data_IF_312121928636
#
_entry.id   IF_312121928636
#
_cell.length_a   1.000
_cell.length_b   1.000
_cell.length_c   1.000
_cell.angle_alpha   90.00
_cell.angle_beta   90.00
_cell.angle_gamma   90.00
#
_symmetry.space_group_name_H-M   'P 1'
#
loop_
_entity.id
_entity.type
_entity.pdbx_description
1 polymer ?
#
# COMPACT_ATOMS: atom_id res chain seq x y z
N UNK A 1 -4.15 17.14 11.97
CA UNK A 1 -3.24 16.78 11.87
C UNK A 1 -3.38 15.64 10.46
N UNK A 2 -2.55 15.38 9.56
CA UNK A 2 -3.04 14.58 8.49
C UNK A 2 -3.31 12.72 8.81
N UNK A 3 -3.77 12.48 8.23
CA UNK A 3 -4.02 10.58 8.69
C UNK A 3 -3.90 10.02 7.39
N UNK A 4 -3.08 9.21 7.36
CA UNK A 4 -2.67 8.27 6.23
C UNK A 4 -2.55 6.90 6.88
N UNK A 5 -3.61 6.27 6.58
CA UNK A 5 -3.28 4.54 6.61
C UNK A 5 -2.71 3.87 5.74
N UNK A 6 -1.81 2.88 6.26
CA UNK A 6 -1.23 1.82 5.50
C UNK A 6 -1.91 0.40 5.07
N UNK A 7 -2.35 0.25 4.05
CA UNK A 7 -3.11 -1.15 4.18
C UNK A 7 -1.94 -1.88 3.30
N UNK A 8 -1.52 -3.11 3.92
CA UNK A 8 -0.83 -4.20 3.02
C UNK A 8 -1.30 -5.49 3.06
N UNK A 9 -1.04 -6.30 1.83
CA UNK A 9 -1.97 -7.21 1.43
C UNK A 9 -1.22 -8.60 1.75
N UNK A 10 -1.60 -9.81 1.42
CA UNK A 10 -1.11 -11.03 1.44
C UNK A 10 0.54 -11.17 1.24
N UNK A 11 0.82 -11.97 2.49
CA UNK A 11 2.30 -12.19 2.48
C UNK A 11 3.42 -11.29 2.91
N UNK A 12 2.68 -10.35 3.11
CA UNK A 12 3.71 -8.81 3.24
C UNK A 12 3.84 -9.23 4.88
N UNK A 13 3.53 -9.82 5.95
CA UNK A 13 3.51 -10.04 6.96
C UNK A 13 5.07 -10.80 7.11
N UNK A 14 5.38 -11.63 5.87
CA UNK A 14 6.44 -12.25 5.93
C UNK A 14 7.86 -11.41 5.34
N UNK A 15 7.65 -9.95 5.21
CA UNK A 15 8.87 -9.53 4.97
C UNK A 15 10.13 -9.53 6.02
N UNK A 16 11.37 -9.68 5.39
CA UNK A 16 12.24 -9.66 6.39
C UNK A 16 12.57 -11.55 6.15
N UNK A 17 11.92 -12.25 5.59
CA UNK A 17 11.67 -13.71 5.96
C UNK A 17 11.84 -14.21 4.49
N UNK A 18 11.03 -13.84 3.66
CA UNK A 18 10.87 -14.40 2.40
C UNK A 18 11.77 -13.54 1.44
N UNK A 19 12.51 -13.79 0.09
CA UNK A 19 12.64 -13.67 -1.03
C UNK A 19 13.73 -12.27 -0.96
N UNK A 20 14.85 -12.18 0.28
CA UNK A 20 15.52 -11.07 0.62
C UNK A 20 15.92 -10.17 -0.48
N UNK A 21 16.30 -11.01 -1.43
CA UNK A 21 16.90 -10.11 -2.68
C UNK A 21 15.92 -10.10 -3.28
N UNK A 22 14.59 -9.86 -3.62
CA UNK A 22 13.53 -9.01 -3.82
C UNK A 22 12.63 -8.11 -3.01
N UNK A 23 12.37 -8.52 -1.40
CA UNK A 23 12.01 -7.34 -0.52
C UNK A 23 12.78 -6.94 0.65
N UNK A 24 13.66 -7.40 0.55
CA UNK A 24 14.64 -6.45 2.02
C UNK A 24 14.58 -7.87 3.11
N UNK A 25 15.71 -7.25 3.79
CA UNK A 25 15.60 -8.23 5.29
C UNK A 25 15.11 -7.56 6.29
N UNK A 26 14.49 -6.30 6.30
CA UNK A 26 13.68 -5.90 6.96
C UNK A 26 12.10 -5.92 7.24
N UNK A 27 11.90 -6.26 8.59
CA UNK A 27 10.66 -6.27 8.34
C UNK A 27 9.72 -5.39 8.04
N UNK A 28 8.07 -4.95 8.35
CA UNK A 28 7.54 -3.90 7.82
C UNK A 28 6.97 -3.57 9.42
N UNK A 29 7.05 -4.38 10.13
CA UNK A 29 7.27 -3.44 11.48
C UNK A 29 8.16 -2.36 11.56
N UNK A 30 9.51 -2.75 11.83
CA UNK A 30 10.72 -1.69 12.10
C UNK A 30 10.69 -0.58 11.19
N UNK A 31 10.56 -1.15 9.23
CA UNK A 31 10.13 0.21 8.92
C UNK A 31 8.95 0.99 9.12
N UNK A 32 7.60 0.27 9.64
CA UNK A 32 6.38 1.25 9.86
C UNK A 32 7.28 2.60 10.97
N UNK A 33 8.10 1.74 11.85
CA UNK A 33 8.90 3.47 13.36
C UNK A 33 9.49 3.99 12.45
N UNK A 34 10.27 3.58 11.32
CA UNK A 34 11.07 4.55 10.50
C UNK A 34 10.13 5.14 10.04
N UNK A 35 9.60 5.17 9.04
CA UNK A 35 8.25 6.32 8.17
C UNK A 35 7.65 6.68 9.49
N UNK A 36 6.74 6.45 10.59
CA UNK A 36 6.75 7.22 12.16
C UNK A 36 7.56 8.37 12.09
N UNK A 37 9.07 8.41 12.70
CA UNK A 37 10.18 8.54 12.89
C UNK A 37 10.15 9.91 11.96
N UNK A 38 10.02 9.68 10.59
CA UNK A 38 10.24 10.63 9.75
C UNK A 38 9.29 11.57 9.42
N UNK A 39 8.22 11.25 9.80
CA UNK A 39 6.87 12.27 9.46
C UNK A 39 6.48 12.52 10.80
N UNK A 40 6.87 12.90 11.60
CA UNK A 40 6.13 12.88 12.72
C UNK A 40 4.38 13.82 13.26
N UNK A 41 4.96 14.80 11.80
CA UNK A 41 3.21 15.51 12.08
C UNK A 41 2.10 14.78 11.71
N UNK A 42 2.54 13.73 11.06
CA UNK A 42 1.52 12.68 10.43
C UNK A 42 1.04 11.57 11.31
N UNK A 43 -0.38 11.09 11.61
CA UNK A 43 -0.74 10.15 11.93
C UNK A 43 -0.81 8.66 10.79
N UNK A 44 0.10 8.09 10.88
CA UNK A 44 0.12 6.78 10.23
C UNK A 44 -0.50 5.67 10.83
N UNK A 45 -1.16 5.18 10.45
CA UNK A 45 -2.02 3.77 10.49
C UNK A 45 -1.03 2.61 10.20
N UNK A 46 -1.42 1.47 10.25
CA UNK A 46 -1.13 0.42 9.71
C UNK A 46 -1.63 -0.73 9.98
N UNK A 47 -2.05 -1.82 9.24
CA UNK A 47 -3.17 -2.78 8.96
C UNK A 47 -2.68 -3.89 7.99
N UNK A 48 -2.52 -4.97 8.22
CA UNK A 48 -2.01 -5.68 7.54
C UNK A 48 -3.07 -7.35 7.64
N UNK A 49 -3.76 -8.14 5.94
CA UNK A 49 -4.17 -8.79 6.01
C UNK A 49 -3.80 -9.83 5.01
N UNK A 50 -3.78 -11.43 5.09
CA UNK A 50 -4.04 -12.06 4.03
C UNK A 50 -5.32 -12.74 3.37
N UNK A 51 -6.10 -11.99 3.42
CA UNK A 51 -7.72 -12.43 3.57
C UNK A 51 -8.48 -11.44 2.80
N UNK A 52 -8.68 -11.21 1.06
CA UNK A 52 -9.00 -10.15 0.71
C UNK A 52 -10.50 -9.48 1.59
N UNK A 53 -11.45 -10.12 1.69
CA UNK A 53 -12.75 -9.57 2.42
C UNK A 53 -12.39 -8.78 3.75
N UNK A 54 -10.72 -8.90 4.36
CA UNK A 54 -11.13 -7.75 5.53
C UNK A 54 -10.22 -6.70 4.97
N UNK A 55 -9.54 -6.40 3.90
CA UNK A 55 -8.66 -5.73 3.15
C UNK A 55 -9.99 -5.23 2.48
N UNK A 56 -11.36 -5.52 2.03
CA UNK A 56 -12.25 -4.42 1.78
C UNK A 56 -13.11 -4.05 3.12
N UNK A 57 -12.69 -5.05 3.86
CA UNK A 57 -13.47 -4.10 5.23
C UNK A 57 -13.20 -3.13 5.58
N UNK A 58 -11.71 -2.93 5.87
CA UNK A 58 -10.28 -1.90 6.05
C UNK A 58 -10.95 -0.77 5.30
N UNK A 59 -10.99 -1.22 4.09
CA UNK A 59 -10.77 -0.06 2.72
C UNK A 59 -12.23 0.70 3.28
N UNK A 60 -13.55 0.40 3.65
CA UNK A 60 -14.35 0.49 4.03
C UNK A 60 -14.38 1.39 5.46
N UNK A 61 -14.07 0.87 6.36
CA UNK A 61 -14.07 1.44 7.70
C UNK A 61 -13.26 2.50 7.65
N UNK A 62 -12.04 2.95 7.12
CA UNK A 62 -11.31 4.08 6.97
C UNK A 62 -11.34 5.10 5.76
N UNK A 63 -11.73 4.46 4.47
CA UNK A 63 -12.05 5.41 3.50
C UNK A 63 -12.79 6.46 3.00
N UNK A 64 -13.90 7.15 4.45
CA UNK A 64 -14.36 7.99 3.90
C UNK A 64 -14.28 9.16 5.56
N UNK A 65 -13.22 8.80 5.96
CA UNK A 65 -12.89 9.64 7.12
C UNK A 65 -11.27 10.27 7.29
N UNK A 66 -10.75 9.80 6.11
CA UNK A 66 -9.27 9.61 6.39
C UNK A 66 -8.54 10.71 5.15
N UNK A 67 -7.31 11.11 5.02
CA UNK A 67 -6.48 12.28 4.42
C UNK A 67 -6.19 11.20 3.15
N UNK A 68 -5.34 10.31 3.46
CA UNK A 68 -5.17 9.28 2.57
C UNK A 68 -4.61 7.59 2.69
N UNK A 69 -4.67 6.61 1.48
CA UNK A 69 -4.69 5.33 1.93
C UNK A 69 -3.29 5.14 1.20
N UNK A 70 -2.82 4.65 1.69
CA UNK A 70 -1.49 3.73 0.93
C UNK A 70 -1.43 2.49 1.02
N UNK A 71 -2.25 1.71 -0.36
CA UNK A 71 -2.48 0.18 -0.61
C UNK A 71 -1.30 -0.54 -1.49
N UNK A 72 -0.83 -1.70 -0.61
CA UNK A 72 -0.14 -2.53 -1.50
C UNK A 72 -0.66 -3.79 -0.76
N UNK A 73 -1.32 -4.04 -2.25
CA UNK A 73 -2.63 -5.02 -1.71
C UNK A 73 -1.49 -6.55 -2.71
N UNK A 74 -0.38 -6.55 -2.50
CA UNK A 74 0.21 -8.04 -3.57
C UNK A 74 -0.48 -8.43 -4.17
N UNK A 75 -0.66 -9.79 -4.20
CA UNK A 75 -1.05 -10.45 -5.51
C UNK A 75 -2.66 -9.89 -5.98
N UNK A 76 -3.11 -9.73 -4.69
CA UNK A 76 -4.85 -9.68 -4.83
C UNK A 76 -4.72 -8.11 -5.99
N UNK A 77 -4.23 -7.32 -5.98
CA UNK A 77 -3.80 -6.23 -7.21
C UNK A 77 -4.01 -6.93 -8.49
N UNK A 78 -3.73 -8.21 -8.36
CA UNK A 78 -3.70 -8.41 -10.15
C UNK A 78 -5.04 -10.19 -10.11
N UNK A 79 -5.83 -9.83 -9.54
CA UNK A 79 -6.95 -10.75 -9.33
C UNK A 79 -8.30 -9.95 -8.55
N UNK A 80 -7.77 -9.36 -7.82
CA UNK A 80 -9.21 -8.95 -7.02
C UNK A 80 -9.71 -7.77 -7.88
N UNK A 81 -11.15 -7.66 -8.33
CA UNK A 81 -12.06 -7.21 -8.62
C UNK A 81 -12.58 -6.12 -7.60
N UNK A 82 -12.89 -6.93 -6.68
CA UNK A 82 -13.90 -6.37 -5.44
C UNK A 82 -12.95 -5.29 -4.54
N UNK A 83 -11.55 -5.73 -4.77
CA UNK A 83 -10.94 -4.39 -4.14
C UNK A 83 -10.57 -3.11 -5.13
N UNK A 84 -10.42 -3.05 -6.26
CA UNK A 84 -10.67 -2.27 -7.13
C UNK A 84 -12.14 -1.63 -6.96
N UNK A 85 -13.28 -2.29 -6.74
CA UNK A 85 -14.44 -2.06 -6.60
C UNK A 85 -14.60 -0.87 -5.26
N UNK A 86 -14.30 -1.43 -4.48
CA UNK A 86 -13.88 -0.69 -3.29
C UNK A 86 -12.91 0.29 -2.85
N UNK A 87 -12.17 0.51 -3.79
CA UNK A 87 -11.13 1.63 -3.89
C UNK A 87 -12.23 2.47 -4.81
N UNK A 88 -12.66 2.46 -5.87
CA UNK A 88 -13.74 2.85 -6.14
C UNK A 88 -15.01 3.60 -5.54
N UNK A 89 -15.41 3.04 -4.60
CA UNK A 89 -16.39 3.25 -3.73
C UNK A 89 -16.25 4.26 -2.58
N UNK A 90 -14.97 4.23 -2.27
CA UNK A 90 -14.30 5.40 -1.44
C UNK A 90 -14.36 6.48 -1.78
N UNK A 91 -14.19 7.46 -0.82
CA UNK A 91 -13.72 9.19 -1.35
C UNK A 91 -12.46 9.21 -0.78
N UNK A 92 -12.01 8.60 0.13
CA UNK A 92 -10.58 8.66 -0.11
C UNK A 92 -9.43 8.30 -0.74
N UNK A 93 -8.25 9.14 -1.25
CA UNK A 93 -7.36 8.94 -2.25
C UNK A 93 -6.69 7.74 -1.73
N UNK A 94 -6.11 7.10 -2.81
CA UNK A 94 -5.73 5.89 -2.69
C UNK A 94 -4.18 5.66 -3.70
N UNK A 95 -2.88 5.56 -3.45
CA UNK A 95 -2.20 4.92 -3.85
C UNK A 95 -1.72 3.61 -4.05
N UNK A 96 -1.89 3.22 -4.80
CA UNK A 96 -0.82 1.83 -4.71
C UNK A 96 0.52 2.12 -5.07
N UNK A 97 1.24 1.04 -4.24
CA UNK A 97 2.15 1.06 -4.09
C UNK A 97 2.80 -0.96 -4.27
N UNK A 98 4.01 -0.95 -4.96
CA UNK A 98 4.51 -2.24 -4.61
C UNK A 98 6.26 -2.49 -4.66
N UNK A 99 6.67 -3.15 -3.90
CA UNK A 99 7.86 -3.10 -3.47
C UNK A 99 8.91 -3.34 -4.69
N UNK A 100 8.56 -4.61 -5.08
CA UNK A 100 9.11 -5.21 -6.91
C UNK A 100 8.52 -4.66 -7.73
N UNK A 101 9.75 -4.03 -8.76
CA UNK A 101 9.08 -4.14 -9.76
C UNK A 101 8.59 -5.05 -10.82
N UNK A 102 7.03 -4.41 -11.08
CA UNK A 102 5.62 -6.08 -11.40
C UNK A 102 6.11 -6.45 -12.61
N UNK A 103 6.98 -5.10 -13.65
CA UNK A 103 6.46 -5.26 -14.95
C UNK A 103 8.23 -6.18 -15.30
N UNK A 104 8.85 -6.34 -14.53
CA UNK A 104 10.11 -7.53 -14.55
C UNK A 104 9.94 -8.55 -14.36
N UNK A 105 8.86 -9.36 -13.80
CA UNK A 105 8.23 -10.51 -13.14
C UNK A 105 7.39 -10.96 -13.77
N UNK A 106 6.80 -12.22 -13.78
CA UNK A 106 5.80 -13.03 -15.00
C UNK A 106 4.42 -11.86 -15.28
N UNK A 107 4.20 -12.56 -16.47
CA UNK A 107 3.17 -11.18 -17.56
C UNK A 107 2.26 -10.99 -16.71
N UNK A 108 1.08 -12.14 -15.61
CA UNK A 108 0.14 -11.86 -15.21
C UNK A 108 0.19 -10.75 -13.98
N UNK A 109 1.50 -9.83 -13.83
CA UNK A 109 1.50 -9.08 -12.55
C UNK A 109 1.57 -7.86 -13.55
N UNK A 110 1.58 -7.50 -14.60
CA UNK A 110 1.26 -6.69 -15.42
C UNK A 110 -0.12 -6.26 -15.74
N UNK A 111 -1.26 -6.97 -14.90
CA UNK A 111 -2.61 -6.60 -14.62
C UNK A 111 -2.85 -5.92 -13.86
N UNK A 112 -3.64 -4.79 -13.39
CA UNK A 112 -4.10 -4.07 -12.21
C UNK A 112 -5.42 -4.38 -12.12
N UNK A 113 -6.17 -4.93 -10.83
CA UNK A 113 -7.74 -4.16 -10.81
C UNK A 113 -7.74 -2.94 -9.99
N UNK A 114 -6.30 -2.47 -9.36
CA UNK A 114 -6.28 -1.54 -8.28
C UNK A 114 -6.14 -0.37 -9.24
N UNK A 115 -5.10 -0.32 -9.83
CA UNK A 115 -4.54 1.06 -10.86
C UNK A 115 -5.77 1.63 -11.47
N UNK A 116 -6.55 1.27 -12.01
CA UNK A 116 -7.60 2.28 -12.82
C UNK A 116 -8.58 3.13 -11.60
N UNK A 117 -8.15 2.49 -10.61
CA UNK A 117 -9.32 3.28 -9.42
C UNK A 117 -7.96 4.22 -8.77
N UNK A 118 -6.96 4.06 -8.58
CA UNK A 118 -6.05 4.73 -7.72
C UNK A 118 -5.78 5.93 -7.97
N UNK A 119 -5.02 6.88 -7.45
CA UNK A 119 -4.81 8.44 -8.08
C UNK A 119 -3.16 8.26 -8.35
N UNK A 120 -2.43 7.04 -8.10
CA UNK A 120 -1.09 6.89 -7.90
C UNK A 120 -0.26 5.65 -8.32
N UNK A 121 0.42 5.16 -8.55
CA UNK A 121 1.12 3.94 -8.76
C UNK A 121 2.72 4.54 -8.75
N UNK A 122 3.10 3.93 -7.04
CA UNK A 122 4.53 4.09 -7.36
C UNK A 122 4.88 2.02 -7.07
N UNK A 123 6.29 1.80 -8.18
CA UNK A 123 6.46 0.42 -7.38
C UNK A 123 8.14 0.17 -8.07
N UNK A 124 8.77 -0.31 -7.76
CA UNK A 124 10.39 -0.97 -7.77
C UNK A 124 11.19 -0.15 -6.91
N UNK A 125 10.36 0.45 -5.91
CA UNK A 125 12.25 1.19 -5.16
C UNK A 125 12.08 0.66 -4.09
N UNK A 126 11.63 -0.82 -3.51
CA UNK A 126 11.94 -1.64 -2.35
C UNK A 126 11.01 -0.91 -1.69
N UNK A 127 11.45 -0.60 -0.02
CA UNK A 127 10.28 -0.08 0.86
C UNK A 127 10.23 1.31 0.62
N UNK A 128 11.09 1.61 -0.01
CA UNK A 128 10.83 3.02 -0.91
C UNK A 128 9.42 3.62 -0.66
N UNK A 129 8.93 2.78 -1.57
CA UNK A 129 8.08 2.73 -2.19
C UNK A 129 6.93 3.80 -1.46
N UNK A 130 6.92 3.67 -0.08
CA UNK A 130 5.83 3.92 1.31
C UNK A 130 5.65 5.34 1.29
N UNK A 131 7.93 5.62 1.52
CA UNK A 131 7.71 7.12 1.79
C UNK A 131 7.81 8.05 0.83
N UNK A 132 7.77 7.56 -0.70
CA UNK A 132 7.44 8.62 -1.27
C UNK A 132 6.09 8.58 -2.02
N UNK A 133 5.27 7.27 -1.56
CA UNK A 133 3.43 7.52 -1.32
C UNK A 133 3.28 8.82 -0.15
N UNK A 134 4.33 8.60 0.68
CA UNK A 134 3.66 9.56 1.90
C UNK A 134 3.92 10.93 1.51
N UNK A 135 5.02 11.17 0.53
CA UNK A 135 5.51 12.70 -0.05
C UNK A 135 4.42 13.03 -1.09
N UNK A 136 4.04 12.18 -1.26
CA UNK A 136 2.71 12.71 -2.48
C UNK A 136 1.61 13.11 -1.95
N UNK A 137 1.18 12.26 -0.53
CA UNK A 137 -0.03 13.74 0.05
C UNK A 137 0.58 14.77 1.13
N UNK A 138 1.60 14.86 0.75
CA UNK A 138 1.85 16.30 1.53
C UNK A 138 1.87 17.49 0.63
N UNK A 139 1.35 19.21 1.18
CA UNK A 139 1.54 19.52 0.42
C UNK A 139 2.72 20.32 -0.20
N UNK A 140 2.47 20.85 -1.34
CA UNK A 140 3.19 21.21 -2.60
C UNK A 140 3.99 22.57 -2.70
N UNK A 141 4.94 22.36 -2.34
CA UNK A 141 5.63 24.32 -1.96
C UNK A 141 6.00 24.83 -3.30
#
# INVERSE_FOLDING_TARGET
MMNIAILNGPNLNLLGKREPEVYGNKDFDQYFGQLQSLFPEINLTYYQSNVEGELINELQRVGFDIDGIILNAAAYTHTSVGIGDAIKAISAPVIEVHISNTFSREDFRHTSFVTPNAKGLILGFGLDVYRLAIESFLPKS
#
